data_IF_814521040052
#
_entry.id   IF_814521040052
#
_cell.length_a   1.000
_cell.length_b   1.000
_cell.length_c   1.000
_cell.angle_alpha   90.00
_cell.angle_beta   90.00
_cell.angle_gamma   90.00
#
_symmetry.space_group_name_H-M   'P 1'
#
loop_
_entity.id
_entity.type
_entity.pdbx_description
1 polymer ?
#
# COMPACT_ATOMS: atom_id res chain seq x y z
N UNK A 1 8.28 -0.40 18.22
CA UNK A 1 7.15 -1.34 17.75
C UNK A 1 7.58 -2.16 16.50
N UNK A 2 7.40 -2.99 16.53
CA UNK A 2 7.43 -3.43 14.70
C UNK A 2 6.38 -2.55 14.10
N UNK A 3 6.52 -2.43 12.86
CA UNK A 3 5.30 -1.80 12.12
C UNK A 3 4.58 -3.01 11.01
N UNK A 4 3.28 -2.95 11.08
CA UNK A 4 2.76 -4.12 10.57
C UNK A 4 2.32 -3.84 9.27
N UNK A 5 2.85 -4.43 8.36
CA UNK A 5 2.27 -4.00 6.64
C UNK A 5 1.42 -4.96 6.28
N UNK A 6 0.38 -4.55 5.38
CA UNK A 6 -0.77 -5.52 5.07
C UNK A 6 -0.24 -5.28 3.54
N UNK A 7 0.07 -7.15 2.87
CA UNK A 7 0.58 -7.02 1.33
C UNK A 7 -0.36 -8.12 1.18
N UNK A 8 -0.74 -7.70 -0.64
CA UNK A 8 -1.48 -8.36 -1.48
C UNK A 8 -1.75 -7.85 -2.66
N UNK A 9 -2.33 -9.08 -3.57
CA UNK A 9 -2.74 -9.05 -5.21
C UNK A 9 -4.04 -8.52 -5.09
N UNK A 10 -4.80 -7.58 -5.80
CA UNK A 10 -5.95 -7.18 -5.40
C UNK A 10 -6.71 -7.46 -6.42
N UNK A 11 -7.83 -8.40 -6.80
CA UNK A 11 -9.00 -8.78 -7.97
C UNK A 11 -8.97 -9.92 -8.25
N UNK A 12 -8.95 -9.99 -9.35
CA UNK A 12 -8.45 -11.36 -10.12
C UNK A 12 -7.49 -12.14 -10.34
N UNK A 13 -5.98 -11.23 -9.80
CA UNK A 13 -4.81 -10.98 -10.47
C UNK A 13 -4.04 -12.33 -9.54
N UNK A 14 -3.12 -13.64 -10.43
CA UNK A 14 -2.88 -14.43 -9.96
C UNK A 14 -1.00 -14.30 -9.81
N UNK A 15 -0.49 -13.61 -10.27
CA UNK A 15 0.82 -12.89 -10.34
C UNK A 15 1.64 -12.75 -8.59
N UNK A 16 1.90 -14.07 -7.86
CA UNK A 16 2.35 -14.16 -6.57
C UNK A 16 3.96 -13.71 -6.59
N UNK A 17 4.10 -14.02 -7.74
CA UNK A 17 6.06 -13.72 -7.50
C UNK A 17 6.35 -12.04 -6.94
N UNK A 18 5.65 -11.06 -7.57
CA UNK A 18 6.28 -9.72 -7.43
C UNK A 18 6.06 -9.89 -6.19
N UNK A 19 4.63 -10.43 -5.32
CA UNK A 19 4.76 -10.16 -3.72
C UNK A 19 5.15 -10.90 -3.01
N UNK A 20 5.53 -12.17 -3.71
CA UNK A 20 6.67 -13.01 -2.35
C UNK A 20 8.04 -12.30 -2.31
N UNK A 21 8.59 -11.53 -3.72
CA UNK A 21 9.55 -11.03 -3.11
C UNK A 21 9.55 -9.55 -2.39
N UNK A 22 8.40 -9.11 -2.43
CA UNK A 22 8.41 -7.70 -1.56
C UNK A 22 8.47 -8.18 -0.03
N UNK A 23 7.69 -9.33 0.45
CA UNK A 23 7.25 -9.90 1.61
C UNK A 23 8.56 -10.36 2.13
N UNK A 24 9.70 -10.74 1.51
CA UNK A 24 10.69 -11.34 1.83
C UNK A 24 11.83 -10.18 2.34
N UNK A 25 11.93 -9.54 1.30
CA UNK A 25 12.32 -7.89 1.07
C UNK A 25 11.88 -6.97 2.52
N UNK A 26 10.61 -6.76 2.27
CA UNK A 26 9.83 -5.86 3.78
C UNK A 26 10.25 -7.22 5.09
N UNK A 27 10.19 -8.26 5.64
CA UNK A 27 10.50 -8.72 6.42
C UNK A 27 12.22 -8.88 6.63
N UNK A 28 12.80 -8.82 6.12
CA UNK A 28 14.54 -8.57 5.76
C UNK A 28 14.85 -7.23 6.75
N UNK A 29 13.90 -6.43 5.98
CA UNK A 29 14.53 -4.78 6.53
C UNK A 29 13.39 -4.34 7.73
N UNK A 30 12.96 -5.32 8.26
CA UNK A 30 12.14 -5.99 9.84
C UNK A 30 10.57 -5.50 10.16
N UNK A 31 10.12 -5.29 9.14
CA UNK A 31 9.01 -4.92 9.54
C UNK A 31 8.01 -6.49 9.26
N UNK A 32 6.95 -6.22 10.23
CA UNK A 32 5.74 -7.12 10.34
C UNK A 32 4.87 -7.28 9.35
N UNK A 33 4.94 -8.50 7.90
CA UNK A 33 4.50 -8.76 7.52
C UNK A 33 2.73 -9.02 7.21
N UNK A 34 1.88 -8.85 6.71
CA UNK A 34 0.56 -9.79 6.65
C UNK A 34 0.34 -9.89 5.09
N UNK A 35 0.52 -11.27 4.39
CA UNK A 35 0.46 -11.33 3.41
C UNK A 35 -0.73 -12.09 3.41
N UNK A 36 -1.49 -11.12 2.37
CA UNK A 36 -3.35 -11.72 2.34
C UNK A 36 -3.10 -12.68 0.87
N UNK A 37 -1.66 -12.92 -0.14
CA UNK A 37 -1.78 -13.56 -1.06
C UNK A 37 -2.48 -12.67 -2.32
N UNK A 38 -2.95 -13.52 -3.06
CA UNK A 38 -3.80 -12.99 -4.18
C UNK A 38 -4.94 -12.97 -4.31
N UNK A 39 -5.20 -12.53 -4.92
CA UNK A 39 -7.24 -12.34 -5.57
C UNK A 39 -7.57 -11.88 -4.35
N UNK A 40 -7.19 -11.26 -3.57
CA UNK A 40 -7.48 -10.64 -2.27
C UNK A 40 -8.83 -9.24 -2.48
N UNK A 41 -9.72 -9.07 -1.92
CA UNK A 41 -10.85 -8.61 -2.40
C UNK A 41 -10.25 -6.98 -1.59
N UNK A 42 -11.19 -6.02 -1.71
CA UNK A 42 -10.68 -4.85 -0.98
C UNK A 42 -11.17 -4.82 0.18
N UNK A 43 -12.33 -5.45 0.69
CA UNK A 43 -12.58 -5.83 2.00
C UNK A 43 -11.95 -6.30 2.79
N UNK A 44 -10.75 -7.65 2.72
CA UNK A 44 -9.95 -8.32 2.99
C UNK A 44 -8.43 -7.91 3.26
N UNK A 45 -8.53 -6.70 2.50
CA UNK A 45 -7.69 -5.38 2.73
C UNK A 45 -8.06 -4.88 3.90
N UNK A 46 -9.38 -3.94 4.31
CA UNK A 46 -9.66 -3.19 4.99
C UNK A 46 -9.50 -3.77 6.22
N UNK A 47 -10.01 -5.15 6.30
CA UNK A 47 -10.17 -6.05 7.87
C UNK A 47 -8.95 -6.79 7.86
N UNK A 48 -8.22 -6.76 7.24
CA UNK A 48 -6.60 -7.34 7.62
C UNK A 48 -6.02 -5.80 8.30
N UNK A 49 -5.90 -4.40 7.83
CA UNK A 49 -5.56 -3.63 8.06
C UNK A 49 -5.59 -3.28 9.34
N UNK A 50 -7.59 -3.29 9.54
CA UNK A 50 -7.80 -3.09 10.89
C UNK A 50 -7.31 -4.00 11.70
N UNK A 51 -7.48 -5.96 11.52
CA UNK A 51 -7.47 -6.61 12.97
C UNK A 51 -6.20 -6.43 12.81
N UNK A 52 -4.78 -6.28 12.30
CA UNK A 52 -3.24 -5.71 12.80
C UNK A 52 -2.41 -4.63 12.86
N UNK A 53 -3.59 -3.46 13.74
CA UNK A 53 -3.09 -2.20 13.30
C UNK A 53 -2.49 -1.90 12.37
N UNK A 54 -2.66 -1.89 11.34
CA UNK A 54 -1.73 -1.68 10.40
C UNK A 54 -1.19 -0.31 10.10
N UNK A 55 0.14 0.02 9.55
CA UNK A 55 0.56 1.09 9.26
C UNK A 55 0.70 1.37 8.04
N UNK A 56 0.44 0.43 7.17
CA UNK A 56 0.76 0.48 5.79
C UNK A 56 -0.09 -0.27 4.83
N UNK A 57 -0.62 -0.17 3.71
CA UNK A 57 -1.33 -1.10 3.04
C UNK A 57 -0.40 -1.31 1.13
N UNK A 58 -0.01 -2.27 1.17
CA UNK A 58 1.33 -2.57 -0.10
C UNK A 58 0.05 -3.15 -0.88
N UNK A 59 -0.67 -2.76 -2.03
CA UNK A 59 -1.27 -3.13 -3.33
C UNK A 59 -0.92 -3.50 -4.63
N UNK A 60 -0.73 -5.39 -5.14
CA UNK A 60 -0.54 -5.48 -6.45
C UNK A 60 -1.14 -5.39 -7.26
N UNK A 61 -0.83 -5.00 -8.53
CA UNK A 61 -1.90 -5.17 -9.60
C UNK A 61 -1.02 -5.21 -10.72
N UNK A 62 -0.89 -6.57 -11.69
CA UNK A 62 0.09 -6.67 -12.72
C UNK A 62 -0.65 -7.08 -14.05
N UNK A 63 -1.90 -7.44 -14.16
CA UNK A 63 -3.10 -7.41 -14.94
C UNK A 63 -3.38 -6.27 -15.87
N UNK A 64 -3.17 -5.18 -15.01
CA UNK A 64 -3.92 -3.66 -15.90
C UNK A 64 -4.92 -3.49 -15.91
N UNK A 65 -6.11 -3.93 -14.28
CA UNK A 65 -7.08 -3.42 -14.57
C UNK A 65 -6.99 -2.73 -12.86
N UNK A 66 -5.87 -2.38 -12.45
CA UNK A 66 -6.46 -1.56 -11.32
C UNK A 66 -7.18 -0.69 -10.81
N UNK A 67 -7.44 0.15 -12.15
CA UNK A 67 -8.15 1.22 -11.97
C UNK A 67 -9.84 0.97 -11.36
N UNK A 68 -10.17 -0.76 -12.12
CA UNK A 68 -11.35 -0.76 -11.45
C UNK A 68 -11.10 -1.72 -10.70
N UNK A 69 -10.40 -2.42 -9.97
CA UNK A 69 -10.39 -3.20 -8.81
C UNK A 69 -10.68 -2.02 -7.66
N UNK A 70 -9.24 -0.78 -7.53
CA UNK A 70 -9.18 0.19 -6.50
C UNK A 70 -10.64 0.95 -6.23
N UNK A 71 -11.56 1.05 -7.49
CA UNK A 71 -12.49 1.88 -7.50
C UNK A 71 -13.62 1.69 -5.86
N UNK A 72 -13.50 2.96 -5.26
CA UNK A 72 -13.85 2.62 -3.88
C UNK A 72 -13.37 2.15 -2.72
N UNK A 73 -11.67 1.74 -2.68
CA UNK A 73 -11.08 1.02 -2.13
C UNK A 73 -10.66 2.10 -0.88
N UNK A 74 -10.31 3.72 -1.38
CA UNK A 74 -9.80 4.54 -0.22
C UNK A 74 -11.07 4.84 0.36
N UNK A 75 -12.15 4.88 -0.17
CA UNK A 75 -13.29 5.22 0.29
C UNK A 75 -13.69 4.56 1.48
N UNK A 76 -13.68 2.83 1.70
CA UNK A 76 -13.47 1.89 2.64
C UNK A 76 -12.65 2.32 3.53
N UNK A 77 -11.22 2.38 3.11
CA UNK A 77 -10.22 2.58 4.31
C UNK A 77 -11.09 3.98 5.10
N UNK A 78 -10.98 4.95 4.76
CA UNK A 78 -12.35 6.34 5.10
C UNK A 78 -13.46 5.91 5.81
N UNK A 79 -14.40 4.72 5.43
CA UNK A 79 -15.46 4.05 6.34
C UNK A 79 -14.89 3.62 7.20
N UNK A 80 -13.91 3.20 7.45
CA UNK A 80 -13.18 2.20 8.40
C UNK A 80 -12.49 2.76 9.21
N UNK A 81 -12.37 4.23 9.29
CA UNK A 81 -11.36 5.04 9.73
C UNK A 81 -10.43 4.84 10.23
N UNK A 82 -9.89 4.31 9.05
CA UNK A 82 -8.37 3.68 9.17
C UNK A 82 -7.38 4.76 8.92
N UNK A 83 -6.06 5.26 9.15
CA UNK A 83 -5.45 6.13 9.03
C UNK A 83 -4.41 5.54 8.41
N UNK A 84 -4.39 4.80 7.16
CA UNK A 84 -2.94 3.33 6.69
C UNK A 84 -2.63 4.63 5.66
N UNK A 85 -0.99 4.21 5.62
CA UNK A 85 -0.54 4.32 4.36
C UNK A 85 -0.37 3.37 3.10
N UNK A 86 -0.88 4.03 1.77
CA UNK A 86 -1.47 3.28 0.37
C UNK A 86 -0.36 3.38 -0.45
N UNK A 87 -0.22 2.17 -0.66
CA UNK A 87 0.92 2.32 -1.97
C UNK A 87 -0.02 0.94 -3.06
N UNK A 88 0.70 0.83 -4.15
CA UNK A 88 -0.17 0.46 -5.50
C UNK A 88 1.19 0.21 -6.77
N UNK A 89 1.22 -0.91 -6.56
CA UNK A 89 2.54 -1.33 -7.33
C UNK A 89 2.12 -2.46 -8.59
N UNK A 90 2.81 -2.45 -9.64
CA UNK A 90 2.76 -2.95 -10.56
C UNK A 90 2.42 -2.55 -12.40
N UNK A 91 2.19 -3.56 -13.09
CA UNK A 91 1.23 -2.99 -14.24
C UNK A 91 -0.50 -2.55 -14.39
N UNK A 92 -0.41 -1.51 -14.17
CA UNK A 92 -1.75 -0.87 -13.56
C UNK A 92 -2.62 -0.69 -14.13
N UNK A 93 -2.50 -0.56 -15.85
CA UNK A 93 -3.10 -0.51 -16.74
C UNK A 93 -2.59 -0.78 -17.98
N UNK A 94 -3.59 -1.89 -19.05
CA UNK A 94 -3.07 -2.04 -19.99
C UNK A 94 -2.89 -1.17 -21.41
N UNK A 95 -2.06 -1.36 -21.94
CA UNK A 95 -1.90 -0.46 -22.74
C UNK A 95 -1.86 1.23 -23.16
N UNK A 96 -0.90 1.06 -21.90
CA UNK A 96 -0.49 2.95 -21.76
C UNK A 96 0.67 3.12 -22.32
N UNK A 97 1.42 4.14 -22.97
CA UNK A 97 3.23 4.26 -23.16
C UNK A 97 3.04 5.19 -22.10
N UNK A 98 2.22 5.84 -21.30
CA UNK A 98 2.99 6.88 -20.55
C UNK A 98 2.71 6.67 -18.81
N UNK A 99 3.68 5.95 -18.12
CA UNK A 99 3.31 5.58 -16.39
C UNK A 99 3.30 7.19 -15.91
N UNK A 100 3.28 8.12 -16.20
CA UNK A 100 3.77 9.53 -15.18
C UNK A 100 1.83 9.80 -15.65
N UNK A 101 1.10 9.24 -16.90
CA UNK A 101 -0.66 9.86 -16.29
C UNK A 101 -1.17 8.40 -15.76
N UNK A 102 -0.39 7.47 -15.73
CA UNK A 102 -1.30 6.01 -14.55
C UNK A 102 -0.90 6.59 -12.71
N UNK A 103 0.28 6.87 -13.00
CA UNK A 103 0.97 7.62 -11.15
C UNK A 103 -0.05 8.31 -11.22
N UNK A 104 -0.09 9.99 -11.72
CA UNK A 104 -0.86 11.14 -11.48
C UNK A 104 -2.27 10.39 -10.91
N UNK A 105 -3.43 9.72 -11.75
CA UNK A 105 -4.55 8.94 -11.58
C UNK A 105 -4.79 8.29 -10.42
N UNK A 106 -3.83 7.12 -10.15
CA UNK A 106 -3.85 6.90 -8.70
C UNK A 106 -3.50 7.53 -7.18
N UNK A 107 -2.35 8.56 -7.65
CA UNK A 107 -2.76 9.79 -6.42
C UNK A 107 -3.77 9.96 -6.58
N UNK A 108 -4.62 10.86 -7.43
CA UNK A 108 -5.86 11.69 -7.45
C UNK A 108 -6.95 10.59 -6.51
N UNK A 109 -6.68 9.19 -6.78
CA UNK A 109 -7.90 8.01 -6.41
C UNK A 109 -7.45 8.18 -4.68
N UNK A 110 -6.33 8.52 -4.11
CA UNK A 110 -5.54 8.87 -2.79
C UNK A 110 -5.06 7.98 -2.60
N UNK A 111 -4.21 7.14 -3.21
CA UNK A 111 -2.42 6.68 -2.72
C UNK A 111 -1.41 6.91 -2.75
N UNK A 112 -0.80 6.74 -1.69
CA UNK A 112 0.12 7.75 -0.95
C UNK A 112 1.40 7.52 -1.93
N UNK A 113 1.91 6.42 -2.60
CA UNK A 113 3.22 6.07 -3.50
C UNK A 113 2.18 5.06 -4.69
N UNK A 114 2.53 5.38 -5.96
CA UNK A 114 2.55 4.34 -7.11
C UNK A 114 4.07 4.09 -7.51
N UNK A 115 3.87 2.88 -7.82
CA UNK A 115 4.96 2.06 -8.65
C UNK A 115 4.62 1.37 -9.68
N UNK A 116 5.80 1.14 -10.69
CA UNK A 116 5.97 0.14 -11.43
C UNK A 116 6.15 -1.42 -11.35
N UNK A 117 6.35 -1.85 -12.14
CA UNK A 117 6.79 -3.25 -12.63
C UNK A 117 8.19 -3.30 -12.50
N UNK A 118 8.94 -2.07 -12.77
CA UNK A 118 10.43 -2.56 -12.70
C UNK A 118 11.17 -1.49 -11.04
N UNK A 119 10.57 -1.44 -10.68
CA UNK A 119 10.62 -0.50 -9.19
C UNK A 119 11.07 -1.68 -8.59
N UNK A 120 12.25 -1.21 -8.30
CA UNK A 120 13.04 -2.27 -6.76
C UNK A 120 12.49 -2.33 -5.49
N UNK A 121 12.26 -3.38 -5.09
CA UNK A 121 11.55 -3.53 -4.02
C UNK A 121 12.35 -3.13 -2.58
N UNK A 122 13.62 -2.44 -3.00
CA UNK A 122 14.54 -1.59 -2.34
C UNK A 122 14.15 -0.33 -1.86
N UNK A 123 13.60 0.33 -3.01
CA UNK A 123 13.67 1.44 -3.27
C UNK A 123 11.62 2.03 -2.46
N UNK A 124 10.82 1.28 -2.78
CA UNK A 124 10.17 0.88 -2.17
C UNK A 124 9.80 0.60 -0.65
N UNK A 125 10.48 0.18 -0.26
CA UNK A 125 11.30 -0.04 1.42
C UNK A 125 11.61 1.06 1.84
N UNK A 126 12.23 1.98 1.25
CA UNK A 126 13.40 3.23 1.73
C UNK A 126 11.68 3.95 1.72
N UNK A 127 10.97 3.93 0.91
CA UNK A 127 10.05 5.18 0.74
C UNK A 127 8.76 5.21 1.82
N UNK A 128 8.67 3.43 1.98
CA UNK A 128 7.82 2.83 3.27
C UNK A 128 8.29 3.66 4.74
N UNK A 129 9.59 3.28 4.53
CA UNK A 129 10.36 3.31 5.89
C UNK A 129 10.31 5.19 6.26
N UNK A 130 10.30 5.89 4.92
CA UNK A 130 10.60 7.30 5.41
C UNK A 130 8.96 8.07 5.53
N UNK A 131 8.01 7.39 5.03
CA UNK A 131 6.77 7.90 5.08
C UNK A 131 6.14 7.38 6.54
N UNK A 132 6.23 6.16 6.99
CA UNK A 132 6.05 5.96 8.15
C UNK A 132 6.64 6.38 9.30
N UNK A 133 8.10 6.88 9.19
CA UNK A 133 8.60 7.99 10.09
C UNK A 133 8.36 9.33 10.39
N UNK A 134 7.73 10.04 9.03
CA UNK A 134 7.40 10.97 8.91
C UNK A 134 5.78 11.51 9.68
N UNK A 135 5.06 10.35 9.38
CA UNK A 135 3.77 9.95 10.36
C UNK A 135 3.66 9.77 11.95
N UNK A 136 5.17 9.08 12.27
CA UNK A 136 5.40 8.86 13.78
C UNK A 136 5.69 10.36 14.41
N UNK A 137 6.45 11.50 13.53
CA UNK A 137 7.02 12.49 14.05
C UNK A 137 5.63 13.56 14.18
N UNK A 138 4.49 13.57 13.31
CA UNK A 138 3.48 14.38 12.63
C UNK A 138 2.35 14.32 14.55
N UNK A 139 2.11 12.56 14.44
CA UNK A 139 1.53 12.32 15.63
C UNK A 139 2.35 12.69 17.11
N UNK A 140 3.02 12.88 17.11
CA UNK A 140 3.89 13.60 18.17
C UNK A 140 3.44 14.71 18.73
N UNK A 141 3.75 15.95 17.85
CA UNK A 141 3.24 17.28 17.50
C UNK A 141 2.10 17.63 17.89
N UNK A 142 1.16 17.05 17.63
CA UNK A 142 -0.43 17.38 18.41
C UNK A 142 -0.63 17.16 19.72
N UNK A 143 0.36 15.84 20.45
CA UNK A 143 0.24 15.66 21.92
C UNK A 143 1.16 16.51 22.77
N UNK A 144 1.92 17.95 22.23
CA UNK A 144 2.67 18.90 22.57
C UNK A 144 1.90 20.39 22.85
N UNK A 145 0.83 20.54 22.59
CA UNK A 145 -0.04 21.71 22.24
C UNK A 145 -1.06 22.00 23.35
N UNK A 146 -1.86 20.80 24.49
CA UNK A 146 -2.46 20.79 25.03
C UNK A 146 -1.39 20.96 26.83
N UNK A 147 -1.15 21.39 27.15
CA UNK A 147 -0.49 22.13 28.13
C UNK A 147 0.23 23.32 28.23
N UNK A 148 -0.62 24.39 28.29
CA UNK A 148 -0.29 25.81 28.64
C UNK A 148 -1.38 26.67 29.61
#
# INVERSE_FOLDING_TARGET
MTKTVILGVIGSDAHVVGITILEQALEAAGFDVVNLGVQSSQEEFVEAASDNDAEAVLVSSLYGHAKQDCEGFHQRIAEADLDVTTYIGGNLAVGQDDFEETRKFFREMGFDRVFDSETDPEDAIEALTADLDMRSTEGEREGRTVSA
#
